data_IF_456472399826
#
_entry.id   IF_456472399826
#
_cell.length_a   1.000
_cell.length_b   1.000
_cell.length_c   1.000
_cell.angle_alpha   90.00
_cell.angle_beta   90.00
_cell.angle_gamma   90.00
#
_symmetry.space_group_name_H-M   'P 1'
#
loop_
_entity.id
_entity.type
_entity.pdbx_description
1 polymer ?
#
# COMPACT_ATOMS: atom_id res chain seq x y z
N UNK A 1 27.92 -30.30 20.94
CA UNK A 1 27.44 -32.11 21.09
C UNK A 1 26.72 -32.21 21.94
N UNK A 2 26.05 -31.74 22.64
CA UNK A 2 25.10 -31.94 23.61
C UNK A 2 23.70 -31.85 23.13
N UNK A 3 23.18 -31.02 21.80
CA UNK A 3 22.01 -30.79 21.39
C UNK A 3 21.18 -32.01 20.69
N UNK A 4 21.96 -32.93 20.01
CA UNK A 4 21.37 -34.17 19.58
C UNK A 4 20.73 -35.14 20.53
N UNK A 5 21.34 -35.49 21.89
CA UNK A 5 20.75 -35.93 22.76
C UNK A 5 19.15 -35.88 23.36
N UNK A 6 19.16 -34.37 23.40
CA UNK A 6 17.69 -33.61 23.79
C UNK A 6 16.63 -34.50 22.68
N UNK A 7 17.01 -34.32 21.57
CA UNK A 7 16.21 -34.26 20.48
C UNK A 7 15.49 -35.77 20.57
N UNK A 8 16.82 -36.76 20.71
CA UNK A 8 16.59 -38.53 20.66
C UNK A 8 15.53 -38.25 21.60
N UNK A 9 15.52 -38.20 22.92
CA UNK A 9 14.63 -38.56 24.01
C UNK A 9 13.65 -38.17 23.30
N UNK A 10 13.36 -36.93 23.21
CA UNK A 10 11.83 -36.37 22.94
C UNK A 10 10.86 -37.75 21.72
N UNK A 11 11.89 -37.52 21.13
CA UNK A 11 11.67 -38.59 19.89
C UNK A 11 11.37 -39.84 20.62
N UNK A 12 11.73 -40.89 21.11
CA UNK A 12 11.47 -42.01 21.75
C UNK A 12 10.56 -41.76 22.45
N UNK A 13 10.58 -40.81 23.70
CA UNK A 13 9.26 -40.46 24.74
C UNK A 13 8.24 -40.52 23.74
N UNK A 14 8.21 -39.31 22.19
CA UNK A 14 6.96 -39.62 21.87
C UNK A 14 6.15 -40.40 21.05
N UNK A 15 7.35 -41.88 20.82
CA UNK A 15 6.82 -43.09 20.10
C UNK A 15 6.37 -43.82 20.92
N UNK A 16 6.85 -43.84 22.29
CA UNK A 16 6.50 -45.22 23.07
C UNK A 16 5.13 -44.43 23.59
N UNK A 17 4.75 -43.06 23.66
CA UNK A 17 3.58 -42.63 23.80
C UNK A 17 2.51 -42.57 23.34
N UNK A 18 3.14 -42.71 21.92
CA UNK A 18 2.27 -42.80 20.39
C UNK A 18 2.21 -44.75 20.38
N UNK A 19 2.67 -45.21 20.53
CA UNK A 19 2.34 -46.68 20.43
C UNK A 19 1.52 -47.18 21.41
N UNK A 20 1.43 -46.91 22.66
CA UNK A 20 0.95 -46.85 23.79
C UNK A 20 -0.58 -46.05 23.73
N UNK A 21 -0.91 -45.29 23.06
CA UNK A 21 -2.32 -44.23 22.56
C UNK A 21 -2.94 -45.19 21.49
N UNK A 22 -1.61 -45.42 20.65
CA UNK A 22 -2.28 -46.70 19.93
C UNK A 22 -2.95 -48.14 20.08
N UNK A 23 -2.41 -48.52 20.66
CA UNK A 23 -3.08 -49.83 21.60
C UNK A 23 -3.80 -49.27 22.51
N UNK A 24 -4.55 -48.77 23.65
CA UNK A 24 -5.51 -48.48 23.89
C UNK A 24 -6.48 -47.93 22.79
N UNK A 25 -6.31 -47.53 21.76
CA UNK A 25 -7.40 -46.84 21.14
C UNK A 25 -7.93 -47.96 20.25
N UNK A 26 -7.21 -49.07 19.74
CA UNK A 26 -7.03 -50.00 18.98
C UNK A 26 -8.30 -51.21 20.14
N UNK A 27 -7.57 -50.89 21.46
CA UNK A 27 -8.59 -52.09 22.40
C UNK A 27 -10.30 -51.79 22.41
N UNK A 28 -10.39 -50.30 22.62
CA UNK A 28 -11.38 -49.43 22.27
C UNK A 28 -12.47 -49.44 21.45
N UNK A 29 -11.14 -49.37 20.47
CA UNK A 29 -12.23 -49.46 19.28
C UNK A 29 -13.11 -51.23 18.95
N UNK A 30 -12.21 -51.72 19.24
CA UNK A 30 -12.66 -53.65 19.27
C UNK A 30 -13.39 -53.72 19.99
N UNK A 31 -13.25 -52.79 21.30
CA UNK A 31 -14.38 -53.44 22.43
C UNK A 31 -16.10 -52.65 21.96
N UNK A 32 -15.97 -51.53 20.99
CA UNK A 32 -17.50 -50.86 20.95
C UNK A 32 -17.99 -51.55 19.28
N UNK A 33 -16.68 -52.54 19.01
CA UNK A 33 -17.06 -53.24 17.46
C UNK A 33 -17.70 -54.17 17.96
N UNK A 34 -17.60 -55.07 19.23
CA UNK A 34 -18.05 -56.67 19.74
C UNK A 34 -19.41 -56.11 20.47
N UNK A 35 -19.39 -55.22 20.97
CA UNK A 35 -20.66 -55.24 22.29
C UNK A 35 -21.09 -53.49 22.01
N UNK A 36 -22.57 -53.69 22.40
CA UNK A 36 -23.07 -52.60 22.53
C UNK A 36 -22.65 -51.06 23.11
N UNK A 37 -22.90 -49.88 22.34
CA UNK A 37 -21.98 -48.73 23.17
C UNK A 37 -22.00 -48.79 24.92
N UNK A 38 -23.36 -48.89 25.39
CA UNK A 38 -23.96 -48.55 26.35
C UNK A 38 -22.98 -49.50 27.97
N UNK A 39 -22.76 -50.88 27.35
CA UNK A 39 -22.26 -51.94 27.94
C UNK A 39 -20.20 -51.45 28.25
N UNK A 40 -19.73 -50.93 27.09
CA UNK A 40 -18.28 -50.79 27.28
C UNK A 40 -18.61 -49.18 27.83
N UNK A 41 -18.94 -48.83 27.47
CA UNK A 41 -19.06 -47.01 28.16
C UNK A 41 -19.50 -47.44 30.05
N UNK A 42 -20.67 -48.34 30.69
CA UNK A 42 -20.38 -48.89 31.51
C UNK A 42 -19.50 -49.51 32.23
N UNK A 43 -19.12 -50.56 31.80
CA UNK A 43 -17.87 -51.22 32.33
C UNK A 43 -16.45 -50.56 32.24
N UNK A 44 -16.14 -49.88 30.86
CA UNK A 44 -15.41 -48.40 31.44
C UNK A 44 -15.59 -47.65 32.43
N UNK A 45 -16.53 -47.57 32.55
CA UNK A 45 -17.12 -46.48 33.80
C UNK A 45 -16.81 -47.63 35.12
N UNK A 46 -17.32 -48.13 35.17
CA UNK A 46 -16.73 -49.65 36.31
C UNK A 46 -15.59 -49.67 36.82
N UNK A 47 -14.74 -50.02 35.79
CA UNK A 47 -13.14 -49.82 36.11
C UNK A 47 -12.17 -49.30 36.54
N UNK A 48 -13.30 -47.51 35.83
CA UNK A 48 -12.50 -46.10 36.66
C UNK A 48 -13.02 -46.06 37.58
N UNK A 49 -14.27 -46.68 38.29
CA UNK A 49 -14.46 -46.29 39.67
C UNK A 49 -13.59 -47.38 41.00
N UNK A 50 -13.32 -48.32 40.18
CA UNK A 50 -12.57 -49.52 40.78
C UNK A 50 -10.80 -49.07 41.05
N UNK A 51 -10.50 -47.73 40.23
CA UNK A 51 -9.26 -47.32 40.53
C UNK A 51 -9.08 -45.79 41.47
N UNK A 52 -10.38 -45.86 42.78
CA UNK A 52 -10.60 -44.78 43.52
C UNK A 52 -9.76 -44.28 44.06
N UNK A 53 -8.33 -44.66 44.15
CA UNK A 53 -7.11 -44.15 44.99
C UNK A 53 -5.96 -43.60 44.59
N UNK A 54 -5.75 -44.20 43.47
CA UNK A 54 -4.42 -43.37 42.13
C UNK A 54 -5.34 -42.99 41.04
N UNK A 55 -5.28 -41.66 40.58
CA UNK A 55 -5.53 -41.30 39.31
C UNK A 55 -6.00 -40.44 38.81
N UNK A 56 -7.30 -39.67 39.83
CA UNK A 56 -8.03 -38.79 39.19
C UNK A 56 -7.23 -37.56 39.30
N UNK A 57 -6.51 -37.32 39.77
CA UNK A 57 -5.68 -36.05 39.50
C UNK A 57 -4.61 -36.22 38.69
N UNK A 58 -4.06 -37.12 38.32
CA UNK A 58 -3.02 -37.67 37.32
C UNK A 58 -3.84 -38.09 35.91
N UNK A 59 -5.03 -38.49 35.81
CA UNK A 59 -5.88 -38.13 34.85
C UNK A 59 -6.01 -37.14 34.20
N UNK A 60 -6.82 -36.75 34.99
CA UNK A 60 -7.40 -34.96 34.78
C UNK A 60 -6.12 -34.18 34.76
N UNK A 61 -4.41 -34.07 35.33
CA UNK A 61 -3.63 -33.89 34.84
C UNK A 61 -3.15 -33.97 33.27
N UNK A 62 -3.03 -34.98 33.11
CA UNK A 62 -3.04 -35.74 31.12
C UNK A 62 -3.92 -35.39 30.49
N UNK A 63 -5.59 -34.87 30.86
CA UNK A 63 -6.00 -34.89 30.01
C UNK A 63 -6.03 -33.05 29.69
N UNK A 64 -5.75 -32.27 30.94
CA UNK A 64 -5.11 -30.64 30.86
C UNK A 64 -4.64 -30.81 30.07
N UNK A 65 -3.38 -31.35 30.08
CA UNK A 65 -2.12 -31.40 28.86
C UNK A 65 -2.31 -31.28 28.11
N UNK A 66 -3.01 -32.70 26.95
CA UNK A 66 -3.53 -32.74 26.18
C UNK A 66 -4.80 -31.87 25.50
N UNK A 67 -5.38 -31.34 26.70
CA UNK A 67 -6.70 -29.91 25.80
C UNK A 67 -5.59 -28.77 25.79
N UNK A 68 -4.67 -28.09 26.19
CA UNK A 68 -3.82 -27.38 26.07
C UNK A 68 -2.92 -27.62 25.22
N UNK A 69 -2.63 -28.35 24.58
CA UNK A 69 -1.71 -28.91 23.53
C UNK A 69 -2.54 -28.54 22.23
N UNK A 70 -3.92 -29.55 22.44
CA UNK A 70 -4.78 -29.26 21.05
C UNK A 70 -5.08 -27.86 21.05
N UNK A 71 -5.90 -27.07 21.98
CA UNK A 71 -5.87 -25.93 21.84
C UNK A 71 -4.38 -24.65 21.56
N UNK A 72 -3.66 -25.19 22.10
CA UNK A 72 -2.43 -24.02 20.96
C UNK A 72 -2.51 -24.69 19.78
N UNK A 73 -2.42 -26.09 19.27
CA UNK A 73 -2.53 -26.06 17.94
C UNK A 73 -3.34 -25.47 17.57
N UNK A 74 -4.43 -25.80 17.98
CA UNK A 74 -5.82 -25.23 17.43
C UNK A 74 -5.60 -23.37 17.11
N UNK A 75 -5.15 -23.01 18.05
CA UNK A 75 -4.66 -21.61 18.13
C UNK A 75 -3.83 -21.03 17.18
N UNK A 76 -2.92 -22.06 16.95
CA UNK A 76 -1.78 -21.48 15.64
C UNK A 76 -2.48 -21.70 14.51
N UNK A 77 -3.32 -22.95 14.23
CA UNK A 77 -3.67 -23.01 12.57
C UNK A 77 -4.60 -21.85 11.75
N UNK A 78 -5.18 -21.72 13.34
CA UNK A 78 -6.11 -20.22 13.07
C UNK A 78 -5.43 -19.23 12.77
N UNK A 79 -4.09 -18.58 13.79
CA UNK A 79 -3.76 -17.52 13.63
C UNK A 79 -2.85 -17.30 11.72
N UNK A 80 -2.82 -18.80 11.75
CA UNK A 80 -2.11 -19.39 10.09
C UNK A 80 -3.51 -19.01 9.10
N UNK A 81 -4.42 -19.39 8.87
CA UNK A 81 -5.52 -19.23 8.47
C UNK A 81 -6.13 -17.46 8.40
N UNK A 82 -5.91 -16.71 9.61
CA UNK A 82 -6.02 -15.05 9.54
C UNK A 82 -5.17 -14.42 8.65
N UNK A 83 -4.01 -14.72 9.17
CA UNK A 83 -2.50 -13.98 8.34
C UNK A 83 -3.16 -14.10 6.66
N UNK A 84 -3.14 -15.81 6.67
CA UNK A 84 -3.37 -15.82 4.88
C UNK A 84 -4.93 -15.06 4.49
N UNK A 85 -5.62 -14.95 5.21
CA UNK A 85 -7.01 -14.34 4.74
C UNK A 85 -6.12 -12.66 4.66
N UNK A 86 -5.63 -12.53 5.39
CA UNK A 86 -5.15 -11.01 5.08
C UNK A 86 -4.48 -10.71 4.30
N UNK A 87 -3.62 -11.27 3.90
CA UNK A 87 -2.88 -11.30 2.99
C UNK A 87 -3.58 -11.18 1.29
N UNK A 88 -4.22 -12.08 1.43
CA UNK A 88 -5.09 -12.13 0.27
C UNK A 88 -6.27 -11.44 0.11
N UNK A 89 -6.75 -10.61 1.23
CA UNK A 89 -7.50 -9.56 1.01
C UNK A 89 -6.24 -8.30 0.78
N UNK A 90 -5.42 -7.93 1.26
CA UNK A 90 -4.43 -6.81 0.63
C UNK A 90 -3.91 -6.98 -0.58
N UNK A 91 -3.91 -7.95 -1.12
CA UNK A 91 -3.11 -8.21 -2.31
C UNK A 91 -4.40 -8.11 -3.33
N UNK A 92 -5.99 -8.49 -3.14
CA UNK A 92 -6.96 -8.01 -3.91
C UNK A 92 -7.23 -6.39 -3.83
N UNK A 93 -6.98 -6.06 -2.78
CA UNK A 93 -7.38 -4.36 -2.59
C UNK A 93 -6.35 -3.55 -3.51
N UNK A 94 -5.48 -4.07 -3.08
CA UNK A 94 -4.06 -3.88 -4.18
C UNK A 94 -4.54 -3.73 -5.68
N UNK A 95 -5.17 -4.68 -5.79
CA UNK A 95 -5.28 -5.26 -7.56
C UNK A 95 -6.35 -4.12 -7.94
N UNK A 96 -7.59 -3.90 -6.99
CA UNK A 96 -8.57 -3.40 -7.36
C UNK A 96 -8.36 -1.69 -7.48
N UNK A 97 -7.86 -1.39 -6.14
CA UNK A 97 -7.50 0.27 -6.47
C UNK A 97 -6.43 0.38 -7.68
N UNK A 98 -5.25 -0.69 -8.26
CA UNK A 98 -4.35 -0.65 -9.17
C UNK A 98 -5.18 -0.15 -10.76
N UNK A 99 -6.57 -0.92 -10.43
CA UNK A 99 -7.56 -1.12 -11.77
C UNK A 99 -8.27 0.26 -12.14
N UNK A 100 -8.61 0.69 -10.98
CA UNK A 100 -9.41 2.29 -11.17
C UNK A 100 -7.83 3.98 -11.19
N UNK A 101 -6.43 3.70 -11.34
CA UNK A 101 -5.80 4.16 -10.77
C UNK A 101 -5.44 4.74 -12.64
N UNK A 102 -5.63 4.23 -13.26
CA UNK A 102 -5.56 5.59 -14.76
C UNK A 102 -6.91 6.49 -14.77
N UNK A 103 -7.83 6.13 -14.22
CA UNK A 103 -9.22 7.46 -13.68
C UNK A 103 -8.51 8.52 -13.05
N UNK A 104 -7.99 8.18 -12.03
CA UNK A 104 -7.38 8.89 -10.95
C UNK A 104 -6.10 9.81 -11.58
N UNK A 105 -5.27 8.96 -12.08
CA UNK A 105 -3.99 10.17 -12.64
C UNK A 105 -4.65 10.93 -13.77
N UNK A 106 -5.54 10.20 -14.43
CA UNK A 106 -6.48 11.10 -15.49
C UNK A 106 -7.13 12.75 -14.68
N UNK A 107 -7.42 12.32 -13.77
CA UNK A 107 -8.18 13.66 -13.16
C UNK A 107 -7.00 14.33 -12.46
N UNK A 108 -5.62 14.12 -12.00
CA UNK A 108 -4.68 14.53 -11.86
C UNK A 108 -3.72 15.34 -12.51
N UNK A 109 -3.65 14.55 -14.03
CA UNK A 109 -3.28 15.22 -15.16
C UNK A 109 -4.33 16.59 -15.18
N UNK A 110 -5.34 16.33 -15.73
CA UNK A 110 -6.62 17.62 -15.79
C UNK A 110 -6.63 19.13 -14.46
N UNK A 111 -5.95 18.18 -13.63
CA UNK A 111 -6.04 19.67 -12.84
C UNK A 111 -4.70 20.00 -12.92
N UNK A 112 -3.61 19.45 -13.11
CA UNK A 112 -2.55 20.06 -13.06
C UNK A 112 -2.31 20.82 -14.77
N UNK A 113 -2.92 20.55 -15.61
CA UNK A 113 -3.18 20.63 -17.11
C UNK A 113 -4.00 22.24 -16.71
N UNK A 114 -5.27 22.35 -15.91
CA UNK A 114 -6.31 23.31 -16.23
C UNK A 114 -5.66 24.63 -14.93
N UNK A 115 -4.32 23.85 -13.97
CA UNK A 115 -4.01 25.07 -12.96
C UNK A 115 -2.57 26.05 -13.91
N UNK A 116 -1.73 24.79 -14.63
CA UNK A 116 -0.89 25.64 -15.40
C UNK A 116 -1.21 26.12 -16.59
N UNK A 117 -2.16 26.50 -17.61
CA UNK A 117 -2.39 26.76 -18.37
C UNK A 117 -3.53 28.41 -17.96
N UNK A 118 -3.91 28.21 -16.84
CA UNK A 118 -4.46 29.31 -15.90
C UNK A 118 -3.49 30.27 -15.51
N UNK A 119 -2.15 29.63 -15.15
CA UNK A 119 -1.63 30.56 -14.35
C UNK A 119 -0.27 31.06 -15.75
N UNK A 120 0.10 30.33 -16.75
CA UNK A 120 0.41 30.73 -17.97
C UNK A 120 -0.58 31.68 -18.50
N UNK A 121 -1.61 31.91 -18.49
CA UNK A 121 -2.52 33.16 -19.36
C UNK A 121 -1.48 33.88 -18.68
N UNK A 122 -1.52 34.02 -16.50
CA UNK A 122 -1.52 35.11 -16.23
C UNK A 122 -0.34 35.42 -16.26
N UNK A 123 0.56 34.67 -16.79
CA UNK A 123 2.06 35.33 -17.19
C UNK A 123 2.12 36.04 -18.23
N UNK A 124 1.42 35.56 -19.29
CA UNK A 124 1.55 36.37 -20.45
C UNK A 124 0.44 38.02 -20.25
N UNK A 125 0.01 37.80 -19.15
CA UNK A 125 -0.44 39.64 -18.70
C UNK A 125 -0.02 40.28 -17.76
N UNK A 126 1.53 39.70 -17.29
CA UNK A 126 2.31 40.54 -16.68
C UNK A 126 2.56 41.73 -17.34
N UNK A 127 2.56 42.79 -16.47
CA UNK A 127 3.33 44.41 -17.17
C UNK A 127 4.72 44.59 -17.22
N UNK A 128 5.84 44.11 -16.95
CA UNK A 128 7.45 43.95 -17.11
C UNK A 128 7.32 42.60 -15.96
N UNK A 129 7.61 42.61 -14.89
CA UNK A 129 7.66 41.63 -14.00
C UNK A 129 6.64 41.65 -12.91
N UNK A 130 5.13 42.18 -12.83
CA UNK A 130 4.30 42.01 -11.54
C UNK A 130 2.99 41.84 -12.81
N UNK A 131 2.36 41.27 -11.96
CA UNK A 131 0.77 40.68 -12.80
C UNK A 131 -0.11 41.99 -12.20
N UNK A 132 -0.86 42.60 -13.21
CA UNK A 132 -1.82 44.04 -12.72
C UNK A 132 -3.20 43.73 -11.97
N UNK A 133 -3.07 44.04 -11.10
CA UNK A 133 -4.14 44.20 -9.75
C UNK A 133 -5.46 43.53 -10.69
N UNK A 134 -5.49 44.50 -11.68
CA UNK A 134 -7.07 43.94 -12.70
C UNK A 134 -7.22 42.56 -13.13
N UNK A 135 -6.50 41.86 -13.11
CA UNK A 135 -6.28 40.23 -14.00
C UNK A 135 -6.60 39.22 -12.26
N UNK A 136 -8.10 38.77 -12.59
CA UNK A 136 -8.25 37.86 -11.66
C UNK A 136 -7.78 36.59 -11.52
N UNK A 137 -7.49 35.91 -10.85
CA UNK A 137 -6.87 34.55 -10.74
C UNK A 137 -7.94 33.46 -10.08
N UNK A 138 -9.56 33.68 -9.90
CA UNK A 138 -10.16 33.34 -9.82
C UNK A 138 -10.35 31.93 -10.77
N UNK A 139 -9.73 31.63 -11.79
CA UNK A 139 -10.18 30.68 -12.15
C UNK A 139 -8.84 29.63 -12.41
N UNK A 140 -8.49 29.43 -11.42
CA UNK A 140 -7.51 27.73 -10.83
C UNK A 140 -8.06 27.01 -10.44
N UNK A 141 -8.29 26.14 -10.63
CA UNK A 141 -8.90 24.84 -10.36
C UNK A 141 -8.75 24.08 -8.85
N UNK A 142 -9.54 23.70 -8.33
CA UNK A 142 -9.30 23.00 -7.29
C UNK A 142 -8.67 22.04 -6.63
N UNK A 143 -8.62 21.06 -5.75
CA UNK A 143 -7.57 20.18 -5.98
C UNK A 143 -8.36 18.80 -6.07
N UNK A 144 -7.72 17.91 -6.77
CA UNK A 144 -9.46 16.82 -7.05
C UNK A 144 -8.67 16.07 -6.34
N UNK A 145 -9.62 16.43 -4.72
CA UNK A 145 -9.69 15.79 -3.67
C UNK A 145 -10.65 13.95 -3.61
N UNK A 146 -11.27 14.12 -4.59
CA UNK A 146 -11.03 12.29 -4.66
C UNK A 146 -10.00 11.56 -5.20
N UNK A 147 -9.54 12.40 -6.21
CA UNK A 147 -8.25 11.52 -6.63
C UNK A 147 -7.54 11.09 -5.70
N UNK A 148 -7.07 12.45 -4.77
CA UNK A 148 -6.06 11.77 -3.81
C UNK A 148 -6.58 11.37 -2.76
N UNK A 149 -7.91 10.51 -2.43
CA UNK A 149 -8.68 10.06 -1.23
C UNK A 149 -7.87 8.39 -2.12
N UNK A 150 -8.26 8.28 -3.29
CA UNK A 150 -8.13 7.03 -4.29
C UNK A 150 -6.43 7.23 -4.05
N UNK A 151 -5.76 7.92 -4.33
CA UNK A 151 -4.25 8.00 -4.25
C UNK A 151 -4.07 6.85 -2.74
N UNK A 152 -4.31 8.00 -1.73
CA UNK A 152 -4.39 7.32 -0.28
C UNK A 152 -4.78 5.85 -0.19
N UNK A 153 -5.40 5.62 -0.81
CA UNK A 153 -6.41 4.37 -0.50
C UNK A 153 -5.08 3.14 -0.93
N UNK A 154 -4.63 3.72 -2.24
CA UNK A 154 -3.79 2.57 -3.44
C UNK A 154 -2.19 2.70 -2.43
N UNK A 155 -2.24 3.58 -1.64
CA UNK A 155 -1.12 3.79 -0.48
C UNK A 155 -0.93 2.55 0.32
N UNK A 156 -1.86 2.81 0.98
CA UNK A 156 -2.26 1.87 2.24
C UNK A 156 -2.30 0.23 1.89
N UNK A 157 -2.63 0.20 0.65
CA UNK A 157 -2.14 -1.44 0.04
C UNK A 157 -1.26 -1.93 -0.64
N UNK A 158 -0.58 -0.41 -1.24
CA UNK A 158 0.60 -0.72 -1.75
C UNK A 158 1.93 -1.45 -0.96
N UNK A 159 2.92 -1.77 -1.55
CA UNK A 159 4.47 -2.74 -0.77
C UNK A 159 5.31 -1.20 -0.42
N UNK A 160 6.31 -1.12 0.07
CA UNK A 160 6.96 0.14 0.57
C UNK A 160 7.30 0.95 -0.27
N UNK A 161 8.03 -0.19 -1.70
CA UNK A 161 8.81 0.27 -2.54
C UNK A 161 8.02 1.14 -3.38
N UNK A 162 6.72 0.87 -3.93
CA UNK A 162 5.50 1.60 -4.52
C UNK A 162 4.79 2.24 -3.85
N UNK A 163 4.84 2.87 -2.46
CA UNK A 163 4.38 3.48 -1.79
C UNK A 163 5.16 5.28 -2.29
N UNK A 164 6.78 5.41 -2.27
CA UNK A 164 7.32 6.83 -2.24
C UNK A 164 6.67 7.46 -3.51
N UNK A 165 6.77 6.64 -4.75
CA UNK A 165 6.29 8.06 -5.81
C UNK A 165 5.33 8.96 -5.65
N UNK A 166 3.95 7.44 -5.16
CA UNK A 166 2.75 8.01 -5.01
C UNK A 166 2.43 9.11 -4.16
N UNK A 167 3.11 9.13 -2.78
CA UNK A 167 3.49 9.76 -1.50
C UNK A 167 3.78 11.15 -2.50
N UNK A 168 5.42 11.03 -2.56
CA UNK A 168 5.43 12.38 -3.43
C UNK A 168 4.80 12.99 -4.05
N UNK A 169 3.85 12.46 -5.29
CA UNK A 169 3.24 12.92 -6.16
C UNK A 169 2.30 13.67 -5.09
N UNK A 170 1.36 12.94 -4.24
CA UNK A 170 0.08 13.25 -3.55
C UNK A 170 1.25 14.88 -2.32
N UNK A 171 2.00 14.85 -1.89
CA UNK A 171 2.98 15.82 -1.26
C UNK A 171 2.94 17.55 -1.87
N UNK A 172 3.30 16.83 -3.19
CA UNK A 172 3.37 18.13 -4.48
C UNK A 172 2.24 18.48 -4.70
N UNK A 173 1.07 18.21 -5.03
CA UNK A 173 -0.16 18.46 -5.07
C UNK A 173 -0.57 18.97 -3.95
N UNK A 174 -0.47 18.79 -2.53
CA UNK A 174 -0.49 19.63 -1.14
C UNK A 174 0.36 20.66 -1.06
N UNK A 175 1.30 20.81 -1.83
CA UNK A 175 2.15 21.92 -1.86
C UNK A 175 1.99 23.00 -2.61
N UNK A 176 1.69 22.63 -3.60
CA UNK A 176 1.22 23.23 -4.69
C UNK A 176 -0.34 24.07 -4.89
N UNK A 177 -0.73 23.12 -3.96
CA UNK A 177 -2.20 23.86 -3.41
C UNK A 177 -2.01 24.90 -2.55
N UNK A 178 -1.20 24.68 -2.07
CA UNK A 178 -1.38 25.52 -0.73
C UNK A 178 -0.41 26.78 -0.48
N UNK A 179 0.74 26.74 -1.96
CA UNK A 179 1.66 27.77 -2.35
C UNK A 179 0.47 28.65 -3.41
N UNK A 180 -0.76 27.89 -4.15
CA UNK A 180 -1.84 28.78 -5.04
C UNK A 180 -2.62 29.44 -3.93
N UNK A 181 -3.30 28.71 -2.63
CA UNK A 181 -3.87 29.68 -2.08
C UNK A 181 -3.39 31.29 -1.26
N UNK A 182 -1.97 30.49 -0.90
CA UNK A 182 -1.10 31.86 -0.45
C UNK A 182 -1.25 32.37 -0.96
N UNK A 183 -0.78 32.35 -2.19
CA UNK A 183 -0.55 33.63 -3.55
C UNK A 183 -1.57 33.96 -3.46
N UNK A 184 -2.65 33.90 -3.92
CA UNK A 184 -4.08 34.69 -4.11
C UNK A 184 -4.67 35.22 -2.43
N UNK A 185 -4.75 34.56 -1.67
CA UNK A 185 -4.75 35.26 -0.33
C UNK A 185 -4.05 36.57 -0.28
N UNK A 186 -2.87 36.63 -0.19
CA UNK A 186 -1.32 37.50 -0.36
C UNK A 186 -2.08 38.87 -1.43
N UNK A 187 -2.56 38.36 -2.51
CA UNK A 187 -2.81 39.10 -3.62
C UNK A 187 -3.80 39.94 -3.03
N UNK A 188 -4.64 39.03 -2.49
CA UNK A 188 -6.09 40.07 -1.80
C UNK A 188 -6.02 40.93 -0.88
N UNK A 189 -4.67 40.85 -0.10
CA UNK A 189 -3.83 41.83 0.69
C UNK A 189 -3.16 43.16 0.10
N UNK A 190 -3.07 42.77 -1.28
CA UNK A 190 -2.83 43.94 -1.82
C UNK A 190 -0.83 43.56 -2.17
N UNK A 191 -0.49 42.57 -1.53
CA UNK A 191 1.01 41.95 -2.33
C UNK A 191 0.71 41.52 -3.86
N UNK A 192 2.00 42.17 -4.62
CA UNK A 192 2.18 42.29 -6.15
C UNK A 192 2.52 40.22 -6.12
N UNK A 193 1.61 39.71 -7.48
CA UNK A 193 2.33 38.32 -7.72
C UNK A 193 3.38 38.85 -8.81
N UNK A 194 4.36 38.20 -8.81
CA UNK A 194 5.68 38.44 -9.54
C UNK A 194 5.71 37.17 -10.68
N UNK A 195 6.05 37.46 -11.70
CA UNK A 195 6.22 36.95 -13.19
C UNK A 195 7.15 35.32 -12.47
N UNK A 196 8.02 35.87 -11.61
CA UNK A 196 8.27 34.44 -11.50
C UNK A 196 7.92 33.45 -9.94
N UNK A 197 6.92 34.06 -9.71
CA UNK A 197 6.62 33.19 -8.58
C UNK A 197 5.30 32.68 -9.62
N UNK A 198 4.85 33.21 -10.68
CA UNK A 198 3.48 32.43 -11.80
C UNK A 198 4.63 31.50 -12.43
N UNK A 199 6.18 31.53 -12.88
CA UNK A 199 7.03 30.63 -13.49
C UNK A 199 7.42 29.40 -12.53
N UNK A 200 7.40 30.03 -11.28
CA UNK A 200 7.47 28.43 -10.22
C UNK A 200 6.11 27.51 -10.34
N UNK A 201 4.94 28.43 -10.51
CA UNK A 201 3.88 27.79 -9.95
C UNK A 201 3.67 26.94 -11.35
N UNK A 202 3.75 27.14 -12.69
CA UNK A 202 3.93 26.67 -13.94
C UNK A 202 4.71 25.27 -13.57
N UNK A 203 5.95 25.39 -12.92
CA UNK A 203 7.18 24.29 -13.48
C UNK A 203 6.53 23.21 -12.01
N UNK A 204 5.79 23.57 -10.71
CA UNK A 204 5.49 22.50 -10.03
C UNK A 204 4.23 22.19 -10.75
N UNK A 205 3.12 22.61 -11.47
CA UNK A 205 1.85 22.29 -12.00
C UNK A 205 2.80 21.05 -13.06
N UNK A 206 3.77 21.55 -13.50
CA UNK A 206 4.23 20.42 -14.63
C UNK A 206 5.23 19.37 -14.23
N UNK A 207 5.82 19.45 -12.74
CA UNK A 207 5.86 18.53 -12.03
C UNK A 207 4.85 17.35 -11.67
N UNK A 208 3.76 17.88 -11.10
CA UNK A 208 2.71 17.36 -10.89
C UNK A 208 1.99 16.36 -12.35
N UNK A 209 2.10 17.02 -13.64
CA UNK A 209 1.39 16.73 -14.56
C UNK A 209 2.67 15.06 -15.25
N UNK A 210 3.98 15.49 -14.73
CA UNK A 210 5.12 14.51 -15.22
C UNK A 210 4.87 13.08 -14.09
N UNK A 211 4.98 13.47 -13.19
CA UNK A 211 4.32 12.01 -12.34
C UNK A 211 3.65 11.51 -12.18
N UNK A 212 2.37 12.20 -12.63
CA UNK A 212 1.02 11.53 -12.95
C UNK A 212 1.14 10.64 -13.90
N UNK A 213 1.31 11.30 -14.88
CA UNK A 213 1.87 10.77 -16.49
C UNK A 213 3.13 9.28 -16.40
N UNK A 214 3.68 9.45 -15.47
CA UNK A 214 4.95 8.67 -15.70
C UNK A 214 3.86 7.12 -14.89
N UNK A 215 3.27 6.94 -13.85
CA UNK A 215 2.96 6.17 -13.52
C UNK A 215 1.34 5.56 -14.32
N UNK A 216 1.45 5.92 -15.79
CA UNK A 216 0.37 5.24 -16.41
C UNK A 216 0.71 3.69 -16.72
N UNK A 217 1.97 3.70 -17.26
CA UNK A 217 1.72 2.51 -17.66
C UNK A 217 2.47 1.12 -16.15
N UNK A 218 2.82 1.81 -15.24
CA UNK A 218 2.28 0.82 -13.92
C UNK A 218 0.82 0.56 -13.80
N UNK A 219 0.09 1.84 -13.91
CA UNK A 219 -1.45 1.63 -13.65
C UNK A 219 -2.37 0.48 -14.87
N UNK A 220 -1.87 0.55 -16.12
CA UNK A 220 -2.28 -0.22 -17.13
C UNK A 220 -1.91 -1.78 -17.54
N UNK A 221 -0.94 -2.00 -16.33
CA UNK A 221 -0.60 -3.44 -16.35
C UNK A 221 0.85 -3.67 -17.32
N UNK A 222 0.82 -2.27 -18.08
CA UNK A 222 2.54 -2.75 -18.94
C UNK A 222 3.71 -2.52 -18.36
N UNK A 223 4.26 -1.88 -17.42
CA UNK A 223 5.06 -2.39 -16.35
C UNK A 223 4.35 -2.99 -14.92
N UNK A 224 5.18 -3.69 -14.40
CA UNK A 224 5.06 -4.54 -13.33
C UNK A 224 5.87 -3.38 -11.77
N UNK A 225 7.13 -2.87 -12.56
CA UNK A 225 7.41 -1.47 -11.37
C UNK A 225 6.99 -0.07 -11.51
N UNK A 226 6.40 0.06 -10.21
CA UNK A 226 6.38 2.00 -10.33
C UNK A 226 7.70 2.72 -10.92
N UNK A 227 7.65 3.85 -11.68
CA UNK A 227 8.98 4.58 -11.62
C UNK A 227 9.73 5.09 -10.26
N UNK A 228 10.83 4.77 -10.12
CA UNK A 228 11.45 5.48 -8.71
C UNK A 228 11.73 6.92 -9.31
N UNK A 229 11.70 7.24 -9.90
CA UNK A 229 12.97 8.98 -10.33
C UNK A 229 11.51 8.94 -11.38
N UNK A 230 11.04 10.42 -11.48
CA UNK A 230 11.55 11.90 -12.47
C UNK A 230 12.10 12.08 -12.84
N UNK A 231 12.01 11.86 -14.11
CA UNK A 231 13.12 12.06 -15.51
C UNK A 231 12.68 14.01 -16.07
N UNK A 232 13.37 14.55 -16.49
CA UNK A 232 13.24 16.01 -17.31
C UNK A 232 12.25 15.38 -18.45
N UNK A 233 12.13 14.47 -19.43
CA UNK A 233 11.95 13.73 -20.31
C UNK A 233 10.12 13.95 -20.07
N UNK A 234 9.74 13.13 -18.54
CA UNK A 234 8.38 12.70 -17.94
C UNK A 234 8.25 14.26 -17.96
N UNK A 235 8.44 15.68 -17.84
CA UNK A 235 7.88 16.87 -17.48
C UNK A 235 7.65 17.47 -18.70
N UNK A 236 8.38 17.43 -19.35
CA UNK A 236 8.49 18.29 -20.89
C UNK A 236 6.72 18.02 -21.73
N UNK A 237 6.17 17.25 -21.71
CA UNK A 237 4.93 17.28 -22.06
C UNK A 237 3.62 17.83 -21.91
N UNK A 238 4.17 18.37 -20.38
CA UNK A 238 3.37 19.31 -19.63
C UNK A 238 3.10 20.68 -20.15
N UNK A 239 4.58 20.96 -20.67
CA UNK A 239 4.88 22.24 -21.24
C UNK A 239 3.89 23.21 -22.68
N UNK A 240 4.18 21.58 -23.25
CA UNK A 240 2.40 21.60 -24.43
C UNK A 240 1.07 21.22 -24.41
N UNK A 241 0.98 20.65 -23.15
CA UNK A 241 -0.35 20.38 -22.60
C UNK A 241 -0.40 22.12 -21.98
N UNK A 242 0.31 22.73 -21.26
CA UNK A 242 -0.34 23.93 -20.54
C UNK A 242 -0.12 24.78 -21.69
N UNK A 243 -0.67 24.70 -23.44
CA UNK A 243 -0.12 25.63 -24.38
C UNK A 243 1.13 26.88 -24.03
N UNK A 244 2.72 26.33 -24.03
CA UNK A 244 3.47 27.27 -23.24
C UNK A 244 4.24 26.89 -24.97
N UNK A 245 4.50 27.74 -25.69
CA UNK A 245 4.93 28.11 -27.16
C UNK A 245 6.07 28.72 -27.29
N UNK A 246 6.12 29.72 -26.96
CA UNK A 246 6.91 30.80 -26.84
C UNK A 246 8.02 30.46 -26.29
N UNK A 247 8.94 31.73 -25.70
CA UNK A 247 10.73 31.82 -25.37
C UNK A 247 10.29 31.42 -24.46
N UNK A 248 9.02 31.22 -23.19
CA UNK A 248 8.76 30.92 -21.80
C UNK A 248 9.44 29.41 -21.87
N UNK A 249 9.10 29.06 -22.83
CA UNK A 249 9.18 27.39 -22.58
C UNK A 249 11.01 27.13 -22.76
N UNK A 250 11.58 27.77 -23.49
CA UNK A 250 13.12 27.16 -23.07
C UNK A 250 13.58 27.80 -21.77
N UNK A 251 13.02 28.83 -20.95
CA UNK A 251 13.25 29.00 -19.50
C UNK A 251 13.14 27.96 -18.70
N UNK A 252 11.61 27.35 -19.07
CA UNK A 252 11.07 26.40 -18.19
C UNK A 252 11.79 25.15 -18.81
N UNK A 253 12.13 25.08 -19.80
CA UNK A 253 13.20 23.99 -19.83
C UNK A 253 14.33 23.59 -19.17
N UNK A 254 14.87 24.90 -19.41
CA UNK A 254 16.42 25.31 -18.80
C UNK A 254 16.43 24.73 -17.36
N UNK A 255 14.93 25.10 -16.45
CA UNK A 255 14.96 24.68 -15.67
C UNK A 255 14.49 23.42 -14.92
N UNK A 256 13.90 23.05 -15.89
CA UNK A 256 13.97 21.44 -15.31
C UNK A 256 14.84 20.12 -15.38
N UNK A 257 15.81 20.95 -16.40
CA UNK A 257 17.23 20.29 -16.88
C UNK A 257 18.16 20.62 -15.78
N UNK A 258 18.06 21.17 -15.01
CA UNK A 258 18.82 21.79 -13.95
C UNK A 258 18.11 20.84 -12.81
N UNK A 259 16.84 20.70 -12.20
CA UNK A 259 16.36 19.92 -11.57
C UNK A 259 16.33 18.83 -11.38
N UNK A 260 16.01 17.90 -12.77
CA UNK A 260 15.88 16.69 -12.83
C UNK A 260 16.97 15.84 -13.99
N UNK A 261 17.06 15.01 -13.42
CA UNK A 261 18.53 14.64 -14.04
C UNK A 261 17.84 13.78 -15.86
N UNK A 262 18.45 13.88 -16.88
CA UNK A 262 17.96 13.22 -17.83
C UNK A 262 17.87 11.60 -17.66
N UNK A 263 16.82 11.19 -18.27
CA UNK A 263 17.05 9.33 -18.54
C UNK A 263 18.26 8.69 -19.25
N UNK A 264 19.03 8.41 -18.74
CA UNK A 264 19.91 7.40 -19.29
C UNK A 264 19.25 6.75 -20.43
N UNK A 265 18.33 6.09 -20.46
CA UNK A 265 17.94 5.18 -21.59
C UNK A 265 17.15 5.92 -22.22
N UNK A 266 16.46 7.04 -22.76
CA UNK A 266 16.37 7.64 -23.67
C UNK A 266 16.69 8.10 -24.54
N UNK A 267 18.32 8.58 -24.08
CA UNK A 267 18.97 9.17 -24.84
C UNK A 267 19.59 8.35 -26.25
N UNK A 268 19.80 6.76 -25.96
CA UNK A 268 19.98 5.77 -26.98
C UNK A 268 19.34 5.79 -27.87
N UNK A 269 18.29 6.25 -28.26
CA UNK A 269 17.49 6.14 -29.28
C UNK A 269 16.90 7.21 -29.85
N UNK A 270 17.54 8.12 -30.12
CA UNK A 270 17.03 9.60 -30.97
C UNK A 270 18.94 9.78 -31.69
#
# INVERSE_FOLDING_TARGET
MSFRLHIWHAFVAGFAGGLFAFAVGREVWWAFARRPAGIVISEALSAIGLLRWIDTTLITGIAAVIAAFVSVRAVHQQIASERKMEEDRIVAQHAASRAVLPLVLSRICRYAKGTGTTLNIALKRCQGEALPRSVKLSEIPDPPNTAIDSLKEFIQFSNTADRRFVADLLSDIQVHSARLEGMILEREQGRPVLALNLEEYIFDAAEIYGRASALFDYARGENNSMPSTLYAEDIFPALSAFEIWDSSREVLIGRIARRHQADPARRDNH
#
